data_IF_529730106280
#
_entry.id   IF_529730106280
#
_cell.length_a   1.000
_cell.length_b   1.000
_cell.length_c   1.000
_cell.angle_alpha   90.00
_cell.angle_beta   90.00
_cell.angle_gamma   90.00
#
_symmetry.space_group_name_H-M   'P 1'
#
loop_
_entity.id
_entity.type
_entity.pdbx_description
1 polymer ?
#
# COMPACT_ATOMS: atom_id res chain seq x y z
N UNK A 1 1.47 63.45 21.55
CA UNK A 1 0.54 62.67 20.85
C UNK A 1 1.15 61.71 19.79
N UNK A 2 0.96 60.51 20.71
CA UNK A 2 0.95 59.09 19.50
C UNK A 2 1.69 58.84 18.58
N UNK A 3 2.88 58.38 18.54
CA UNK A 3 3.49 57.50 16.81
C UNK A 3 4.15 56.46 17.01
N UNK A 4 3.65 55.77 18.07
CA UNK A 4 4.00 54.13 17.21
C UNK A 4 2.52 53.18 16.62
N UNK A 5 3.39 52.81 15.61
CA UNK A 5 2.32 52.31 14.78
C UNK A 5 2.77 50.37 15.26
N UNK A 6 1.26 49.76 15.94
CA UNK A 6 1.94 48.58 16.71
C UNK A 6 2.04 47.75 15.23
N UNK A 7 3.15 47.27 15.22
CA UNK A 7 3.07 46.15 14.36
C UNK A 7 2.87 44.64 14.15
N UNK A 8 1.05 44.90 13.62
CA UNK A 8 0.42 43.59 13.62
C UNK A 8 1.16 42.56 13.16
N UNK A 9 1.92 41.86 13.81
CA UNK A 9 2.89 40.52 12.86
C UNK A 9 1.06 39.32 13.45
N UNK A 10 0.63 39.28 12.13
CA UNK A 10 -0.04 38.01 11.63
C UNK A 10 0.41 36.48 12.14
N UNK A 11 -0.66 35.99 13.30
CA UNK A 11 0.24 34.70 13.35
C UNK A 11 0.41 33.82 12.34
N UNK A 12 1.77 33.57 12.48
CA UNK A 12 2.50 32.31 11.36
C UNK A 12 1.17 31.26 11.17
N UNK A 13 0.86 30.91 9.98
CA UNK A 13 -0.10 30.06 9.66
C UNK A 13 0.56 28.82 9.58
N UNK A 14 0.05 27.76 10.68
CA UNK A 14 0.15 26.38 10.82
C UNK A 14 0.71 25.56 9.40
N UNK A 15 2.41 25.28 9.74
CA UNK A 15 2.55 24.96 8.47
C UNK A 15 1.91 23.13 8.21
N UNK A 16 1.28 23.28 7.27
CA UNK A 16 0.62 21.61 7.43
C UNK A 16 1.58 20.98 6.76
N UNK A 17 1.72 20.29 7.61
CA UNK A 17 2.85 18.80 7.66
C UNK A 17 2.42 18.06 7.17
N UNK A 18 1.09 18.03 6.81
CA UNK A 18 0.14 16.92 6.13
C UNK A 18 0.82 16.47 4.33
N UNK A 19 0.58 15.30 4.57
CA UNK A 19 1.41 14.70 3.04
C UNK A 19 0.31 15.46 1.75
N UNK A 20 0.63 15.45 0.56
CA UNK A 20 0.42 16.69 -0.61
C UNK A 20 -0.70 15.60 -1.01
N UNK A 21 -1.70 16.05 -1.27
CA UNK A 21 -3.18 15.73 -1.50
C UNK A 21 -2.73 14.44 -3.05
N UNK A 22 -1.97 15.04 -4.25
CA UNK A 22 -1.91 14.03 -4.93
C UNK A 22 -0.74 12.60 -4.72
N UNK A 23 -0.12 13.17 -3.94
CA UNK A 23 0.53 11.69 -3.01
C UNK A 23 0.00 10.97 -2.36
N UNK A 24 -1.36 11.22 -1.81
CA UNK A 24 -2.31 10.34 -0.98
C UNK A 24 -3.43 9.85 -2.48
N UNK A 25 -3.42 10.38 -3.44
CA UNK A 25 -3.61 9.63 -5.06
C UNK A 25 -2.98 8.18 -5.45
N UNK A 26 -1.66 8.58 -5.67
CA UNK A 26 -0.94 7.43 -5.80
C UNK A 26 -1.32 6.12 -5.25
N UNK A 27 -1.10 6.80 -3.80
CA UNK A 27 -1.20 4.98 -3.27
C UNK A 27 -2.49 4.09 -3.03
N UNK A 28 -3.70 5.39 -3.20
CA UNK A 28 -5.10 5.04 -3.55
C UNK A 28 -4.98 3.91 -4.87
N UNK A 29 -4.19 4.18 -6.26
CA UNK A 29 -4.39 3.37 -7.38
C UNK A 29 -3.36 2.55 -7.00
N UNK A 30 -2.62 2.49 -6.14
CA UNK A 30 -1.56 1.49 -6.39
C UNK A 30 -2.38 0.25 -5.44
N UNK A 31 -3.14 0.75 -4.47
CA UNK A 31 -4.12 -0.50 -4.09
C UNK A 31 -4.82 -0.91 -4.77
N UNK A 32 -5.46 -0.66 -5.62
CA UNK A 32 -6.36 -0.88 -6.76
C UNK A 32 -5.39 -1.97 -7.67
N UNK A 33 -4.91 -1.39 -8.20
CA UNK A 33 -3.54 -1.27 -9.99
C UNK A 33 -2.98 -3.05 -9.07
N UNK A 34 -1.86 -2.89 -7.69
CA UNK A 34 -0.89 -3.84 -7.26
C UNK A 34 -1.91 -5.37 -7.38
N UNK A 35 -2.34 -5.32 -6.47
CA UNK A 35 -3.41 -6.69 -6.48
C UNK A 35 -4.15 -7.17 -8.17
N UNK A 36 -4.43 -6.47 -8.64
CA UNK A 36 -4.93 -6.47 -10.07
C UNK A 36 -4.35 -7.39 -11.12
N UNK A 37 -2.34 -6.80 -10.89
CA UNK A 37 -1.21 -7.34 -11.63
C UNK A 37 -0.58 -8.69 -11.14
N UNK A 38 -0.79 -8.45 -9.40
CA UNK A 38 0.02 -9.75 -8.89
C UNK A 38 -0.92 -11.02 -9.37
N UNK A 39 -2.33 -10.60 -9.38
CA UNK A 39 -3.31 -12.00 -9.31
C UNK A 39 -3.12 -12.45 -10.88
N UNK A 40 -2.90 -11.61 -11.66
CA UNK A 40 -2.47 -12.20 -13.28
C UNK A 40 -1.10 -12.52 -13.52
N UNK A 41 -0.33 -12.20 -12.87
CA UNK A 41 1.23 -12.84 -12.62
C UNK A 41 0.71 -14.21 -11.98
N UNK A 42 0.03 -14.28 -10.94
CA UNK A 42 0.44 -15.46 -10.18
C UNK A 42 -0.64 -16.46 -10.97
N UNK A 43 -1.32 -16.22 -11.95
CA UNK A 43 -1.85 -17.59 -12.28
C UNK A 43 -1.08 -17.84 -14.00
N UNK A 44 -0.11 -17.13 -13.94
CA UNK A 44 0.74 -16.97 -15.44
C UNK A 44 2.30 -18.12 -14.93
N UNK A 45 2.16 -17.46 -13.39
CA UNK A 45 3.12 -18.36 -12.96
C UNK A 45 3.06 -19.68 -12.29
N UNK A 46 1.86 -19.73 -11.70
CA UNK A 46 1.31 -20.99 -10.99
C UNK A 46 1.01 -22.09 -12.47
N UNK A 47 0.73 -21.47 -13.73
CA UNK A 47 0.22 -22.27 -14.98
C UNK A 47 1.80 -22.96 -15.28
N UNK A 48 2.69 -21.81 -15.36
CA UNK A 48 3.96 -22.15 -15.90
C UNK A 48 4.67 -23.20 -14.88
N UNK A 49 4.56 -23.01 -13.58
CA UNK A 49 5.62 -23.97 -12.76
C UNK A 49 4.75 -24.92 -12.73
N UNK A 50 3.55 -25.40 -13.08
CA UNK A 50 3.05 -26.44 -13.02
C UNK A 50 3.45 -27.99 -14.30
N UNK A 51 3.69 -26.54 -15.54
CA UNK A 51 4.35 -27.11 -16.73
C UNK A 51 5.80 -27.74 -16.52
N UNK A 52 6.64 -27.05 -15.65
CA UNK A 52 7.84 -27.14 -15.10
C UNK A 52 8.19 -28.14 -14.47
N UNK A 53 7.48 -28.87 -13.81
CA UNK A 53 7.26 -29.35 -12.45
C UNK A 53 7.90 -29.04 -11.58
N UNK A 54 7.87 -27.42 -10.70
CA UNK A 54 8.19 -26.91 -9.94
C UNK A 54 7.74 -27.46 -8.81
N UNK A 55 8.42 -27.62 -7.85
CA UNK A 55 7.72 -28.38 -5.98
C UNK A 55 6.66 -27.41 -5.43
N UNK A 56 5.84 -27.41 -5.98
CA UNK A 56 4.30 -26.82 -4.85
C UNK A 56 3.66 -27.76 -4.47
N UNK A 57 3.49 -27.41 -3.19
CA UNK A 57 2.51 -28.60 -2.49
C UNK A 57 1.71 -28.75 -3.48
N UNK A 58 1.14 -30.64 -3.15
CA UNK A 58 0.10 -31.14 -4.48
C UNK A 58 -1.25 -30.19 -3.95
N UNK A 59 -1.54 -30.10 -2.41
CA UNK A 59 -2.51 -29.77 -1.82
C UNK A 59 -3.19 -28.66 -2.32
N UNK A 60 -2.53 -27.61 -3.60
CA UNK A 60 -2.73 -26.24 -3.44
C UNK A 60 -2.90 -26.52 -4.75
N UNK A 61 -3.04 -27.32 -5.33
CA UNK A 61 -3.53 -27.86 -6.78
C UNK A 61 -4.58 -28.40 -6.75
N UNK A 62 -5.95 -27.85 -7.92
CA UNK A 62 -7.25 -28.50 -8.06
C UNK A 62 -8.28 -27.46 -7.16
N UNK A 63 -9.65 -28.03 -6.76
CA UNK A 63 -10.28 -27.59 -6.19
C UNK A 63 -10.45 -27.24 -5.17
N UNK A 64 -10.56 -26.02 -4.36
CA UNK A 64 -9.98 -25.34 -2.87
C UNK A 64 -11.20 -26.65 -2.11
N UNK A 65 -10.20 -26.99 -0.72
CA UNK A 65 -11.00 -27.76 0.67
C UNK A 65 -11.71 -27.08 1.05
N UNK A 66 -13.28 -27.14 0.90
CA UNK A 66 -14.34 -26.83 1.44
C UNK A 66 -14.82 -27.26 2.45
N UNK A 67 -14.92 -27.24 4.11
CA UNK A 67 -15.51 -27.94 4.72
C UNK A 67 -16.43 -28.26 5.22
N UNK A 68 -17.31 -29.51 5.18
CA UNK A 68 -18.85 -30.00 5.04
C UNK A 68 -19.63 -29.52 5.71
N UNK A 69 -19.50 -28.27 6.74
CA UNK A 69 -20.45 -27.50 7.30
C UNK A 69 -21.24 -26.38 6.25
N UNK A 70 -20.61 -26.19 5.63
CA UNK A 70 -20.19 -24.99 4.83
C UNK A 70 -21.14 -25.53 3.64
N UNK A 71 -21.70 -26.57 3.37
CA UNK A 71 -22.28 -27.29 2.05
C UNK A 71 -23.32 -27.10 3.02
N UNK A 72 -23.69 -27.06 4.18
CA UNK A 72 -25.40 -27.36 4.63
C UNK A 72 -25.93 -26.08 4.59
N UNK A 73 -25.36 -24.91 4.35
CA UNK A 73 -25.84 -23.75 4.53
C UNK A 73 -26.68 -23.54 2.69
N UNK A 74 -27.88 -23.65 2.13
CA UNK A 74 -28.75 -23.42 1.30
C UNK A 74 -28.39 -21.78 0.91
N UNK A 75 -28.06 -20.74 1.63
CA UNK A 75 -28.17 -19.81 1.13
C UNK A 75 -26.23 -19.19 0.28
N UNK A 76 -25.35 -20.09 0.68
CA UNK A 76 -24.15 -20.15 0.35
C UNK A 76 -23.86 -20.88 -1.12
N UNK A 77 -24.39 -21.80 -1.08
CA UNK A 77 -24.53 -23.00 -2.63
C UNK A 77 -23.88 -22.31 -3.72
N UNK A 78 -24.74 -21.19 -4.22
CA UNK A 78 -23.99 -20.39 -5.73
C UNK A 78 -22.71 -20.07 -5.43
N UNK A 79 -22.16 -19.47 -4.75
CA UNK A 79 -20.82 -18.78 -3.67
C UNK A 79 -19.64 -19.82 -4.28
N UNK A 80 -20.25 -21.18 -3.45
CA UNK A 80 -19.29 -22.16 -3.22
C UNK A 80 -19.00 -22.76 -4.53
N UNK A 81 -20.24 -23.18 -5.33
CA UNK A 81 -20.00 -23.30 -6.52
C UNK A 81 -19.11 -22.74 -7.41
N UNK A 82 -19.66 -21.66 -7.59
CA UNK A 82 -18.54 -20.87 -8.14
C UNK A 82 -17.13 -20.14 -7.83
N UNK A 83 -16.67 -20.10 -6.35
CA UNK A 83 -15.06 -20.78 -5.79
C UNK A 83 -15.08 -21.97 -6.45
N UNK A 84 -15.45 -23.15 -5.90
CA UNK A 84 -14.80 -24.54 -6.24
C UNK A 84 -14.77 -24.51 -7.69
N UNK A 85 -15.15 -24.03 -9.30
CA UNK A 85 -15.26 -24.03 -10.36
C UNK A 85 -13.85 -23.55 -11.17
N UNK A 86 -13.00 -22.50 -9.91
CA UNK A 86 -11.72 -22.12 -10.44
C UNK A 86 -10.81 -23.22 -9.63
N UNK A 87 -9.98 -23.78 -10.73
CA UNK A 87 -8.94 -24.39 -10.84
C UNK A 87 -7.47 -23.71 -10.26
N UNK A 88 -6.94 -24.45 -9.09
CA UNK A 88 -5.62 -24.40 -8.21
C UNK A 88 -5.78 -22.81 -7.94
N UNK A 89 -7.22 -22.15 -7.30
CA UNK A 89 -7.21 -21.57 -6.36
C UNK A 89 -6.51 -20.96 -5.26
N UNK A 90 -6.10 -21.93 -4.44
CA UNK A 90 -5.18 -22.04 -3.53
C UNK A 90 -3.82 -21.76 -3.64
N UNK A 91 -3.15 -22.30 -4.52
CA UNK A 91 -1.79 -21.48 -5.43
C UNK A 91 -1.56 -20.21 -5.56
N UNK A 92 -2.89 -20.14 -6.73
CA UNK A 92 -3.42 -18.41 -7.22
C UNK A 92 -3.02 -17.46 -5.92
N UNK A 93 -3.85 -17.48 -5.07
CA UNK A 93 -4.36 -16.47 -3.85
C UNK A 93 -2.87 -16.60 -3.00
N UNK A 94 -2.38 -17.44 -2.82
CA UNK A 94 -0.80 -17.84 -1.78
C UNK A 94 0.28 -16.86 -2.81
N UNK A 95 0.40 -17.01 -4.37
CA UNK A 95 1.39 -16.85 -5.12
C UNK A 95 0.82 -14.82 -5.30
N UNK A 96 -0.32 -14.84 -5.32
CA UNK A 96 -0.86 -13.52 -5.37
C UNK A 96 -0.22 -12.72 -4.01
N UNK A 97 -0.33 -13.07 -3.09
CA UNK A 97 0.23 -12.35 -1.89
C UNK A 97 1.43 -11.91 -1.71
N UNK A 98 2.40 -13.17 -2.64
CA UNK A 98 3.60 -13.11 -2.38
C UNK A 98 4.37 -11.96 -3.67
N UNK A 99 3.59 -12.29 -4.65
CA UNK A 99 4.00 -11.56 -5.72
C UNK A 99 2.85 -9.92 -5.29
N UNK A 100 2.02 -9.24 -4.77
CA UNK A 100 1.55 -8.19 -4.03
C UNK A 100 2.76 -7.69 -3.32
N UNK A 101 3.19 -8.21 -2.53
CA UNK A 101 4.48 -7.75 -1.65
C UNK A 101 5.47 -7.54 -2.28
N UNK A 102 6.24 -8.17 -3.18
CA UNK A 102 7.13 -8.05 -4.29
C UNK A 102 7.13 -6.49 -4.90
N UNK A 103 6.04 -6.64 -5.95
CA UNK A 103 5.57 -5.22 -6.60
C UNK A 103 4.89 -4.69 -6.23
N UNK A 104 4.53 -4.76 -4.76
CA UNK A 104 4.02 -3.55 -3.75
C UNK A 104 5.45 -2.45 -3.23
N UNK A 105 6.43 -3.78 -2.44
CA UNK A 105 7.40 -3.38 -1.97
C UNK A 105 8.48 -2.57 -3.10
N UNK A 106 8.45 -3.05 -4.50
CA UNK A 106 9.16 -2.42 -5.25
C UNK A 106 8.68 -0.58 -5.47
N UNK A 107 7.23 -1.04 -6.00
CA UNK A 107 6.76 0.26 -6.50
C UNK A 107 6.70 1.12 -5.11
N UNK A 108 6.75 0.65 -3.83
CA UNK A 108 6.91 2.02 -2.65
C UNK A 108 8.18 2.24 -2.43
N UNK A 109 9.46 1.59 -2.77
CA UNK A 109 10.83 2.06 -2.95
C UNK A 109 10.90 3.00 -4.46
N UNK A 110 10.64 2.54 -5.01
CA UNK A 110 10.29 3.94 -6.56
C UNK A 110 9.90 4.90 -6.19
N UNK A 111 8.53 4.67 -5.67
CA UNK A 111 7.64 5.85 -5.21
C UNK A 111 8.21 6.92 -3.85
N UNK A 112 9.61 6.70 -2.90
CA UNK A 112 9.98 6.66 -2.26
C UNK A 112 11.22 7.54 -2.88
N UNK A 113 12.26 7.10 -3.96
CA UNK A 113 12.79 7.28 -4.65
C UNK A 113 12.59 8.72 -5.53
N UNK A 114 11.47 8.53 -6.01
CA UNK A 114 10.53 9.85 -6.53
C UNK A 114 9.98 10.98 -5.92
N UNK A 115 9.41 10.78 -4.85
CA UNK A 115 9.34 11.62 -3.70
C UNK A 115 10.65 12.46 -3.23
N UNK A 116 11.91 11.71 -3.23
CA UNK A 116 13.19 12.69 -2.43
C UNK A 116 13.51 13.18 -3.80
N UNK A 117 12.82 13.43 -5.05
CA UNK A 117 13.72 13.80 -6.41
C UNK A 117 12.74 15.05 -6.77
N UNK A 118 11.18 14.69 -6.05
CA UNK A 118 10.48 15.84 -6.72
C UNK A 118 9.20 16.19 -5.53
N UNK A 119 9.86 15.63 -4.55
CA UNK A 119 9.17 16.43 -3.22
C UNK A 119 9.21 17.80 -3.02
N UNK A 120 8.71 18.61 -2.18
CA UNK A 120 9.08 20.08 -1.62
C UNK A 120 10.34 19.99 -0.45
N UNK A 121 10.86 20.81 -0.76
CA UNK A 121 12.40 21.17 -0.04
C UNK A 121 11.74 20.95 1.30
N UNK A 122 12.55 20.14 2.20
CA UNK A 122 11.89 20.15 3.86
C UNK A 122 11.56 21.40 4.97
N UNK A 123 12.58 21.97 4.13
CA UNK A 123 12.54 23.83 5.06
C UNK A 123 12.42 24.42 3.86
N UNK A 124 11.62 25.43 4.19
CA UNK A 124 11.29 26.69 3.67
C UNK A 124 12.62 27.37 3.34
N UNK A 125 12.54 28.50 3.29
CA UNK A 125 13.40 29.60 2.67
C UNK A 125 13.84 30.53 3.76
N UNK A 126 13.19 30.53 5.21
CA UNK A 126 13.07 30.99 6.48
C UNK A 126 13.07 30.15 7.73
N UNK A 127 13.07 28.66 6.81
CA UNK A 127 13.41 27.65 8.15
C UNK A 127 14.52 27.43 8.66
N UNK A 128 15.20 27.76 9.63
CA UNK A 128 16.55 27.39 10.38
C UNK A 128 16.11 25.85 10.64
N UNK A 129 17.66 25.12 10.01
CA UNK A 129 17.32 23.22 10.30
C UNK A 129 17.20 23.12 12.34
N UNK A 130 16.64 21.87 11.98
CA UNK A 130 16.36 22.08 13.82
C UNK A 130 17.68 21.70 14.24
N UNK A 131 18.10 22.33 15.71
CA UNK A 131 19.30 21.95 16.31
C UNK A 131 19.32 20.61 16.53
N UNK A 132 20.12 19.58 15.98
CA UNK A 132 20.77 18.53 16.59
C UNK A 132 21.21 18.58 18.12
N UNK A 133 21.07 17.96 18.81
CA UNK A 133 21.89 16.96 20.24
C UNK A 133 21.59 18.00 20.86
N UNK A 134 20.56 18.63 21.15
CA UNK A 134 20.18 20.08 22.44
C UNK A 134 19.02 19.43 22.38
N UNK A 135 18.28 18.97 23.82
CA UNK A 135 17.16 18.83 24.47
C UNK A 135 16.55 20.14 24.87
N UNK A 136 15.91 20.59 23.90
CA UNK A 136 15.50 22.26 24.06
C UNK A 136 13.91 21.89 24.91
N UNK A 137 13.22 22.47 25.74
CA UNK A 137 12.14 22.51 26.36
C UNK A 137 10.78 23.17 24.81
N UNK A 138 10.24 21.94 24.24
CA UNK A 138 8.81 22.14 23.60
C UNK A 138 8.35 23.79 24.34
N UNK A 139 8.28 24.67 23.26
CA UNK A 139 7.92 25.93 23.57
C UNK A 139 6.14 25.37 23.21
N UNK A 140 5.87 25.70 24.56
CA UNK A 140 4.14 25.69 24.65
C UNK A 140 3.50 27.46 23.79
N UNK A 141 2.96 27.38 23.52
CA UNK A 141 2.16 28.88 23.03
C UNK A 141 1.10 28.55 23.36
#
# INVERSE_FOLDING_TARGET
MTKYSSYYRKPSKPRNLGVHPVMRGIGCIMIVVVPILAYGVSVLLVNYGATQGWPIPLNWYGPPAIHPLLWQLQGLQPILRFIQAQNNLEANLIFTVAIAVVIGGIMSVIYGYMYTIFGPPRYGPQDAPPIRGVKVKRYKR
#
